data_IF_281027015077
#
_entry.id   IF_281027015077
#
_cell.length_a   1.000
_cell.length_b   1.000
_cell.length_c   1.000
_cell.angle_alpha   90.00
_cell.angle_beta   90.00
_cell.angle_gamma   90.00
#
_symmetry.space_group_name_H-M   'P 1'
#
loop_
_entity.id
_entity.type
_entity.pdbx_description
1 polymer ?
#
# COMPACT_ATOMS: atom_id res chain seq x y z
N UNK A 1 -11.71 4.19 34.56
CA UNK A 1 -12.30 2.95 33.90
C UNK A 1 -11.09 1.93 32.83
N UNK A 2 -10.72 0.70 33.21
CA UNK A 2 -9.97 0.26 31.97
C UNK A 2 -10.88 0.16 31.39
N UNK A 3 -10.75 0.44 30.05
CA UNK A 3 -11.32 -0.20 28.80
C UNK A 3 -11.60 -1.59 28.27
N UNK A 4 -12.16 -2.14 28.42
CA UNK A 4 -12.20 -3.37 28.32
C UNK A 4 -11.49 -3.87 26.82
N UNK A 5 -10.76 -4.75 26.84
CA UNK A 5 -9.97 -5.27 25.45
C UNK A 5 -11.12 -6.55 24.59
N UNK A 6 -11.55 -5.78 23.53
CA UNK A 6 -12.32 -7.05 22.94
C UNK A 6 -11.74 -7.68 22.52
N UNK A 7 -12.52 -9.33 22.22
CA UNK A 7 -12.09 -10.44 22.50
C UNK A 7 -11.07 -10.77 20.86
N UNK A 8 -11.32 -10.17 19.83
CA UNK A 8 -10.93 -10.21 18.80
C UNK A 8 -9.22 -9.98 18.82
N UNK A 9 -9.18 -8.40 19.94
CA UNK A 9 -7.74 -8.50 19.95
C UNK A 9 -6.83 -9.24 20.90
N UNK A 10 -7.56 -9.92 21.86
CA UNK A 10 -7.01 -10.65 22.38
C UNK A 10 -6.45 -12.32 22.29
N UNK A 11 -7.76 -12.57 21.10
CA UNK A 11 -7.41 -13.93 19.99
C UNK A 11 -6.36 -13.46 19.84
N UNK A 12 -5.75 -12.96 19.24
CA UNK A 12 -5.01 -12.96 18.39
C UNK A 12 -3.58 -12.30 19.26
N UNK A 13 -3.68 -12.30 20.44
CA UNK A 13 -2.48 -11.58 21.25
C UNK A 13 -1.52 -10.09 20.88
N UNK A 14 -2.72 -8.98 20.82
CA UNK A 14 -2.90 -7.54 20.32
C UNK A 14 -2.97 -6.43 21.63
N UNK A 15 -3.22 -7.09 22.88
CA UNK A 15 -3.79 -6.65 24.06
C UNK A 15 -2.63 -5.35 25.02
N UNK A 16 -1.43 -5.56 24.24
CA UNK A 16 -0.10 -4.42 24.15
C UNK A 16 -0.76 -3.33 23.86
N UNK A 17 -0.58 -3.55 22.16
CA UNK A 17 -0.32 -3.07 21.14
C UNK A 17 -1.65 -2.04 21.36
N UNK A 18 -2.87 -2.72 21.44
CA UNK A 18 -4.11 -1.92 21.75
C UNK A 18 -4.33 -1.28 22.82
N UNK A 19 -3.92 -1.75 24.00
CA UNK A 19 -3.30 -0.98 25.38
C UNK A 19 -2.70 0.12 25.43
N UNK A 20 -1.72 0.61 24.34
CA UNK A 20 -1.12 1.47 24.43
C UNK A 20 -1.38 2.65 22.94
N UNK A 21 -2.48 2.36 22.66
CA UNK A 21 -3.40 3.31 21.50
C UNK A 21 -3.70 4.77 22.78
N UNK A 22 -4.23 5.47 22.08
CA UNK A 22 -4.84 6.35 22.33
C UNK A 22 -6.37 6.32 22.20
N UNK A 23 -7.51 6.76 23.06
CA UNK A 23 -8.88 6.54 23.13
C UNK A 23 -9.11 6.95 22.00
N UNK A 24 -8.81 7.62 20.86
CA UNK A 24 -9.65 7.92 19.64
C UNK A 24 -9.34 6.79 18.77
N UNK A 25 -8.16 6.26 18.65
CA UNK A 25 -7.33 4.77 18.17
C UNK A 25 -8.08 3.63 18.50
N UNK A 26 -8.14 3.63 19.90
CA UNK A 26 -9.03 2.84 20.21
C UNK A 26 -10.62 2.19 19.82
N UNK A 27 -10.97 3.59 19.77
CA UNK A 27 -12.39 3.60 19.22
C UNK A 27 -12.57 3.21 17.71
N UNK A 28 -11.62 3.99 16.68
CA UNK A 28 -11.31 3.71 15.39
C UNK A 28 -11.13 2.26 15.28
N UNK A 29 -10.63 1.27 15.99
CA UNK A 29 -10.08 -0.25 16.39
C UNK A 29 -11.08 -0.82 16.34
N UNK A 30 -11.90 -0.42 17.41
CA UNK A 30 -13.55 -1.50 17.69
C UNK A 30 -14.48 -0.81 16.19
N UNK A 31 -14.41 -0.20 15.70
CA UNK A 31 -15.25 -0.08 14.49
C UNK A 31 -15.30 -1.08 13.70
N UNK A 32 -13.54 -1.55 13.13
CA UNK A 32 -13.13 -2.42 12.10
C UNK A 32 -13.55 -4.31 12.92
N UNK A 33 -13.81 -4.35 13.41
CA UNK A 33 -13.28 -6.17 14.73
C UNK A 33 -14.85 -6.99 13.79
N UNK A 34 -15.96 -6.12 12.85
CA UNK A 34 -16.83 -7.37 12.80
C UNK A 34 -16.25 -8.34 11.69
N UNK A 35 -16.12 -9.49 11.85
CA UNK A 35 -15.72 -10.27 11.00
C UNK A 35 -14.08 -9.81 10.72
N UNK A 36 -13.45 -9.03 11.75
CA UNK A 36 -11.98 -9.34 11.29
C UNK A 36 -11.21 -11.01 11.22
N UNK A 37 -10.51 -10.53 10.69
CA UNK A 37 -9.07 -11.59 10.60
C UNK A 37 -8.14 -12.24 11.81
N UNK A 38 -9.24 -13.29 12.57
CA UNK A 38 -8.76 -13.51 14.00
C UNK A 38 -7.22 -14.92 13.80
N UNK A 39 -7.55 -15.03 12.40
CA UNK A 39 -6.21 -16.05 12.59
C UNK A 39 -4.63 -16.13 12.43
N UNK A 40 -4.80 -15.03 12.78
CA UNK A 40 -3.06 -14.58 13.18
C UNK A 40 -2.87 -13.04 13.60
N UNK A 41 -1.72 -12.61 14.26
CA UNK A 41 -1.55 -11.71 14.36
C UNK A 41 -1.35 -10.37 13.26
N UNK A 42 -0.73 -11.15 12.18
CA UNK A 42 -0.87 -10.49 11.01
C UNK A 42 -1.95 -10.18 10.12
N UNK A 43 -2.66 -11.06 10.04
CA UNK A 43 -3.55 -11.37 9.22
C UNK A 43 -4.62 -10.10 9.62
N UNK A 44 -4.71 -10.52 11.36
CA UNK A 44 -5.83 -8.96 12.04
C UNK A 44 -5.08 -8.01 11.16
N UNK A 45 -3.69 -7.53 11.79
CA UNK A 45 -3.14 -5.87 11.05
C UNK A 45 -3.12 -5.85 9.66
N UNK A 46 -3.14 -6.75 8.70
CA UNK A 46 -3.42 -6.72 7.74
C UNK A 46 -4.88 -6.12 7.41
N UNK A 47 -6.00 -6.95 7.79
CA UNK A 47 -7.23 -6.99 7.61
C UNK A 47 -7.19 -5.64 7.80
N UNK A 48 -7.09 -4.80 9.32
CA UNK A 48 -7.22 -3.91 9.52
C UNK A 48 -6.66 -2.44 9.06
N UNK A 49 -5.54 -2.21 8.26
CA UNK A 49 -4.91 -1.85 7.88
C UNK A 49 -5.77 -1.58 6.10
N UNK A 50 -6.24 -2.20 5.18
CA UNK A 50 -7.19 -2.25 4.29
C UNK A 50 -8.43 -2.24 4.58
N UNK A 51 -9.22 -2.25 5.56
CA UNK A 51 -10.33 -2.00 6.35
C UNK A 51 -10.26 -0.20 6.03
N UNK A 52 -9.45 0.20 7.31
CA UNK A 52 -9.44 1.55 7.32
C UNK A 52 -8.92 2.22 6.16
N UNK A 53 -8.15 2.29 5.44
CA UNK A 53 -7.93 2.80 4.47
C UNK A 53 -9.11 3.11 3.10
N UNK A 54 -9.85 1.48 2.89
CA UNK A 54 -11.22 1.55 2.52
C UNK A 54 -11.69 2.55 2.75
N UNK A 55 -12.39 2.77 4.62
CA UNK A 55 -13.06 3.93 4.59
C UNK A 55 -12.29 5.51 5.22
N UNK A 56 -10.97 5.42 4.25
CA UNK A 56 -10.42 6.93 4.42
C UNK A 56 -9.52 6.80 6.27
N UNK A 57 -9.49 5.94 6.69
CA UNK A 57 -9.11 6.44 8.09
C UNK A 57 -7.89 5.83 7.88
N UNK A 58 -6.56 6.44 7.08
CA UNK A 58 -4.97 6.20 6.66
C UNK A 58 -4.23 6.22 8.10
N UNK A 59 -4.93 7.16 8.73
CA UNK A 59 -3.78 7.38 9.52
C UNK A 59 -3.84 5.93 10.61
N UNK A 60 -5.09 5.66 10.65
CA UNK A 60 -5.15 3.87 11.50
C UNK A 60 -4.06 3.24 11.03
N UNK A 61 -4.23 2.84 9.93
CA UNK A 61 -3.77 1.74 8.28
C UNK A 61 -2.27 2.34 8.60
N UNK A 62 -1.99 3.27 8.71
CA UNK A 62 -0.11 3.89 9.33
C UNK A 62 0.14 3.63 10.19
N UNK A 63 -0.77 3.42 11.21
CA UNK A 63 -0.28 2.96 13.02
C UNK A 63 -0.39 1.54 12.76
N UNK A 64 -1.19 1.08 12.52
CA UNK A 64 -1.29 -0.77 11.73
C UNK A 64 0.04 -0.94 11.51
N UNK A 65 0.41 -0.49 10.22
CA UNK A 65 1.27 -0.92 9.50
C UNK A 65 2.68 -0.73 10.40
N UNK A 66 2.78 0.64 10.81
CA UNK A 66 4.17 0.57 11.78
C UNK A 66 4.42 -0.31 12.93
N UNK A 67 3.58 -0.57 13.51
CA UNK A 67 3.34 -1.90 14.35
C UNK A 67 3.93 -2.89 14.10
N UNK A 68 3.26 -3.49 13.01
CA UNK A 68 2.95 -4.30 12.25
C UNK A 68 5.01 -5.10 11.88
N UNK A 69 5.22 -3.71 11.25
CA UNK A 69 6.72 -4.07 10.39
C UNK A 69 7.70 -3.75 11.58
N UNK A 70 7.84 -3.73 12.87
CA UNK A 70 8.47 -3.62 13.83
C UNK A 70 8.26 -4.99 14.35
N UNK A 71 7.64 -5.83 13.98
CA UNK A 71 8.11 -7.25 14.23
C UNK A 71 9.03 -8.00 13.77
N UNK A 72 9.06 -9.40 13.83
CA UNK A 72 10.03 -10.57 13.26
C UNK A 72 8.55 -11.05 11.88
N UNK A 73 9.56 -10.93 10.90
CA UNK A 73 8.60 -11.07 9.88
C UNK A 73 9.27 -11.90 8.80
N UNK A 74 8.51 -12.76 8.50
CA UNK A 74 9.17 -13.63 6.93
C UNK A 74 9.36 -12.75 5.61
N UNK A 75 9.97 -13.06 4.58
CA UNK A 75 9.48 -12.27 3.38
C UNK A 75 8.15 -12.28 2.92
N UNK A 76 7.53 -13.37 3.14
CA UNK A 76 6.12 -12.89 2.35
C UNK A 76 5.21 -12.48 3.25
N UNK A 77 5.06 -12.54 4.85
CA UNK A 77 4.79 -11.70 5.54
C UNK A 77 5.02 -10.51 5.80
N UNK A 78 6.08 -10.08 5.85
CA UNK A 78 6.26 -8.52 5.59
C UNK A 78 5.99 -7.98 3.77
N UNK A 79 6.15 -8.78 2.75
CA UNK A 79 5.55 -8.59 1.84
C UNK A 79 3.81 -7.96 1.76
N UNK A 80 3.03 -9.05 2.51
CA UNK A 80 1.76 -8.42 2.15
C UNK A 80 1.39 -7.63 3.58
N UNK A 81 2.57 -7.10 4.50
CA UNK A 81 2.11 -6.39 5.46
C UNK A 81 2.10 -4.59 4.99
N UNK A 82 3.81 -4.67 4.54
CA UNK A 82 4.08 -3.64 3.25
C UNK A 82 2.99 -3.07 2.35
N UNK A 83 2.26 -4.45 1.23
CA UNK A 83 1.00 -3.82 0.63
C UNK A 83 0.04 -3.31 0.97
N UNK A 84 -0.14 -3.73 2.07
CA UNK A 84 -1.67 -2.48 2.67
C UNK A 84 -0.84 -1.75 3.59
N UNK A 85 0.17 -1.53 4.42
CA UNK A 85 0.76 -0.52 4.48
C UNK A 85 0.73 0.84 3.80
N UNK A 86 1.51 0.09 2.37
CA UNK A 86 1.92 1.79 1.65
C UNK A 86 0.08 2.18 0.82
N UNK A 87 -0.77 1.74 0.95
CA UNK A 87 -1.70 2.33 0.54
C UNK A 87 -2.50 3.44 1.65
N UNK A 88 -2.17 2.58 2.64
CA UNK A 88 -2.27 3.46 3.94
C UNK A 88 -1.30 4.77 3.78
N UNK A 89 -0.27 5.04 3.89
CA UNK A 89 1.07 5.96 3.81
C UNK A 89 0.29 6.69 2.45
N UNK A 90 -0.25 5.99 1.21
CA UNK A 90 -0.45 6.91 0.22
C UNK A 90 -1.25 8.23 0.34
N UNK A 91 -2.97 7.50 0.89
CA UNK A 91 -4.25 8.02 1.27
C UNK A 91 -4.03 8.86 2.58
N UNK A 92 -2.30 8.95 3.38
CA UNK A 92 -2.20 9.88 4.32
C UNK A 92 -1.05 10.93 4.12
N UNK A 93 -0.88 10.84 2.44
CA UNK A 93 0.42 11.90 1.94
C UNK A 93 1.95 11.53 2.01
N UNK A 94 1.95 10.42 2.73
CA UNK A 94 3.31 10.16 3.26
C UNK A 94 4.27 9.77 2.31
N UNK A 95 4.19 10.42 0.84
CA UNK A 95 4.37 10.30 -0.13
C UNK A 95 6.14 9.81 -0.28
N UNK A 96 6.87 10.25 0.47
CA UNK A 96 8.28 10.09 0.58
C UNK A 96 9.05 8.83 1.66
N UNK A 97 7.36 8.26 2.35
CA UNK A 97 8.03 6.80 2.94
C UNK A 97 7.26 6.09 1.78
N UNK A 98 5.73 5.76 1.21
CA UNK A 98 5.64 5.60 0.04
C UNK A 98 6.14 4.69 -1.31
N UNK A 99 7.19 5.62 -1.37
CA UNK A 99 8.21 5.13 -2.81
C UNK A 99 9.24 4.80 -1.96
N UNK A 100 9.73 4.88 -0.77
CA UNK A 100 10.86 4.09 -0.22
C UNK A 100 9.94 2.36 0.01
N UNK A 101 8.95 2.41 1.07
CA UNK A 101 8.26 0.90 0.62
C UNK A 101 8.07 0.27 -0.52
N UNK A 102 7.68 1.09 -1.09
CA UNK A 102 7.15 0.16 -2.47
C UNK A 102 8.64 -0.12 -3.15
N UNK A 103 9.62 0.34 -3.22
CA UNK A 103 10.70 0.32 -3.42
C UNK A 103 11.22 -1.34 -2.55
N UNK A 104 11.32 -1.16 -1.26
CA UNK A 104 11.43 -2.35 -0.60
C UNK A 104 10.30 -3.37 -0.67
N UNK A 105 9.42 -3.20 -1.21
CA UNK A 105 8.82 -4.32 -1.54
C UNK A 105 8.40 -4.95 -2.37
N UNK A 106 9.03 -4.36 -3.86
CA UNK A 106 9.57 -4.50 -4.91
C UNK A 106 10.61 -5.88 -5.11
N UNK A 107 11.64 -5.14 -4.15
CA UNK A 107 12.65 -6.37 -4.41
C UNK A 107 12.65 -7.51 -3.42
N UNK A 108 11.79 -7.07 -2.49
CA UNK A 108 11.27 -8.71 -1.73
C UNK A 108 10.44 -9.41 -2.92
N UNK A 109 9.71 -8.99 -3.90
CA UNK A 109 8.79 -9.49 -4.77
C UNK A 109 9.30 -10.79 -5.11
N UNK A 110 10.54 -10.88 -5.88
CA UNK A 110 11.62 -11.81 -6.50
C UNK A 110 11.53 -13.21 -5.75
N UNK A 111 12.03 -13.24 -4.39
CA UNK A 111 11.96 -14.12 -3.48
C UNK A 111 10.66 -14.83 -2.97
N UNK A 112 9.37 -14.04 -2.51
CA UNK A 112 8.18 -14.52 -2.89
C UNK A 112 7.38 -14.77 -3.77
N UNK A 113 7.42 -14.93 -5.08
CA UNK A 113 6.70 -14.42 -6.39
C UNK A 113 5.71 -15.76 -6.32
N UNK A 114 6.53 -17.15 -6.21
CA UNK A 114 6.04 -18.65 -5.89
C UNK A 114 4.70 -18.30 -5.11
N UNK A 115 4.81 -18.54 -3.98
CA UNK A 115 4.07 -18.37 -2.75
C UNK A 115 3.24 -17.45 -3.53
N UNK A 116 3.50 -15.89 -3.52
CA UNK A 116 2.36 -15.20 -3.96
C UNK A 116 1.32 -15.83 -4.72
N UNK A 117 1.71 -16.40 -5.92
CA UNK A 117 1.14 -16.84 -7.25
C UNK A 117 0.39 -18.03 -6.87
N UNK A 118 0.63 -18.95 -5.65
CA UNK A 118 -0.04 -19.95 -5.23
C UNK A 118 -1.26 -19.37 -4.28
N UNK A 119 -0.89 -18.36 -3.50
CA UNK A 119 -2.00 -17.74 -2.90
C UNK A 119 -3.17 -16.92 -3.82
N UNK A 120 -2.96 -16.70 -5.29
CA UNK A 120 -3.93 -16.21 -5.80
C UNK A 120 -3.92 -17.18 -7.34
N UNK A 121 -3.87 -18.21 -6.87
CA UNK A 121 -4.18 -19.38 -7.57
C UNK A 121 -3.78 -19.47 -9.07
N UNK A 122 -2.49 -19.12 -8.79
CA UNK A 122 -1.47 -19.10 -10.35
C UNK A 122 -1.72 -17.33 -11.07
N UNK A 123 -1.92 -17.01 -10.70
CA UNK A 123 -2.19 -15.51 -11.30
C UNK A 123 -1.73 -13.97 -10.73
N UNK A 124 -1.67 -12.93 -10.96
CA UNK A 124 -1.02 -12.34 -10.46
C UNK A 124 -2.17 -11.32 -10.29
N UNK A 125 -2.65 -10.74 -8.96
CA UNK A 125 -3.86 -9.59 -8.95
C UNK A 125 -3.65 -8.40 -9.63
N UNK A 126 -4.98 -8.27 -9.92
CA UNK A 126 -4.77 -6.98 -10.80
C UNK A 126 -4.37 -5.95 -9.71
N UNK A 127 -4.45 -5.64 -8.84
CA UNK A 127 -3.98 -4.57 -7.53
C UNK A 127 -3.28 -5.18 -6.79
N UNK A 128 -2.09 -4.67 -7.13
CA UNK A 128 -0.98 -4.93 -6.19
C UNK A 128 -0.44 -3.20 -6.11
N UNK A 129 -0.22 -3.01 -4.71
CA UNK A 129 -0.06 -1.13 -4.48
C UNK A 129 1.23 -0.54 -4.36
N UNK A 130 2.12 -1.87 -4.26
CA UNK A 130 3.65 -1.07 -4.32
C UNK A 130 4.04 -0.96 -5.98
N UNK A 131 3.45 -1.49 -7.05
CA UNK A 131 3.28 -1.67 -8.36
C UNK A 131 2.95 -0.25 -8.57
N UNK A 132 1.93 0.26 -8.30
CA UNK A 132 0.83 1.10 -8.91
C UNK A 132 1.07 2.75 -8.06
N UNK A 133 1.25 2.16 -6.81
CA UNK A 133 1.47 3.78 -5.86
C UNK A 133 2.96 4.22 -6.00
N UNK A 134 4.34 2.92 -6.47
CA UNK A 134 5.07 3.81 -7.06
C UNK A 134 4.78 4.55 -8.40
N UNK A 135 4.04 4.12 -9.29
CA UNK A 135 3.88 4.77 -10.20
C UNK A 135 2.65 6.61 -10.24
N UNK A 136 2.00 6.08 -9.50
CA UNK A 136 1.27 7.32 -8.80
C UNK A 136 1.94 8.05 -8.00
N UNK A 137 3.01 7.88 -7.33
CA UNK A 137 3.52 8.90 -6.73
C UNK A 137 4.99 9.23 -7.57
N UNK A 138 5.32 8.39 -8.62
CA UNK A 138 6.83 9.21 -9.17
C UNK A 138 5.77 10.39 -10.48
N UNK A 139 4.56 10.27 -11.00
CA UNK A 139 4.29 10.78 -11.90
C UNK A 139 3.31 11.65 -11.43
N UNK A 140 2.49 11.49 -10.02
CA UNK A 140 1.74 12.83 -9.18
C UNK A 140 2.46 13.34 -8.53
N UNK A 141 2.88 13.20 -7.76
CA UNK A 141 4.01 13.60 -7.05
C UNK A 141 5.28 14.46 -7.52
N UNK A 142 6.55 13.45 -8.26
CA UNK A 142 7.26 13.86 -8.54
C UNK A 142 7.41 14.54 -10.39
N UNK A 143 6.49 14.68 -11.06
CA UNK A 143 6.64 14.52 -11.94
C UNK A 143 7.56 13.44 -13.24
N UNK A 144 7.93 12.77 -12.43
CA UNK A 144 8.99 12.00 -12.88
C UNK A 144 8.38 11.13 -14.15
N UNK A 145 7.69 11.21 -15.25
CA UNK A 145 7.39 10.27 -16.13
C UNK A 145 8.62 9.28 -16.96
N UNK A 146 9.82 9.85 -16.90
CA UNK A 146 10.82 9.18 -17.79
C UNK A 146 11.39 7.58 -16.54
N UNK A 147 11.51 8.12 -15.55
CA UNK A 147 11.67 7.35 -14.28
C UNK A 147 10.19 6.59 -14.34
N UNK A 148 9.14 6.90 -14.14
CA UNK A 148 8.21 5.97 -13.90
C UNK A 148 8.09 5.31 -15.21
N UNK A 149 8.52 5.27 -16.38
CA UNK A 149 8.67 4.48 -17.82
C UNK A 149 9.62 3.42 -17.73
N UNK A 150 11.13 3.63 -17.00
CA UNK A 150 11.73 2.61 -16.58
C UNK A 150 11.00 1.77 -15.75
N UNK A 151 10.63 2.34 -14.55
CA UNK A 151 9.57 1.65 -13.73
C UNK A 151 9.00 0.02 -13.61
N UNK A 152 8.05 0.83 -14.98
CA UNK A 152 7.57 -0.43 -15.75
C UNK A 152 8.13 -1.15 -16.47
N UNK A 153 9.11 -0.88 -17.13
CA UNK A 153 10.10 -2.21 -17.62
C UNK A 153 10.71 -3.38 -16.73
N UNK A 154 10.90 -2.17 -15.49
CA UNK A 154 11.24 -3.59 -14.54
C UNK A 154 10.25 -4.43 -13.89
N UNK A 155 9.29 -3.75 -13.41
CA UNK A 155 7.96 -4.72 -12.96
C UNK A 155 8.04 -6.18 -14.18
N UNK A 156 8.13 -5.60 -15.00
CA UNK A 156 8.02 -6.89 -16.51
C UNK A 156 9.59 -7.32 -16.51
N UNK A 157 10.63 -7.03 -15.76
CA UNK A 157 11.86 -8.02 -15.32
C UNK A 157 11.57 -8.80 -14.45
N UNK A 158 10.82 -8.46 -12.91
CA UNK A 158 11.27 -9.11 -12.11
C UNK A 158 9.87 -10.12 -12.08
N UNK A 159 8.51 -9.66 -13.22
CA UNK A 159 7.45 -10.40 -13.70
C UNK A 159 6.20 -10.30 -12.43
N UNK A 160 6.69 -9.24 -11.63
CA UNK A 160 5.07 -8.32 -11.06
C UNK A 160 4.20 -7.84 -12.24
N UNK A 161 4.37 -7.61 -13.53
CA UNK A 161 3.73 -7.76 -14.45
C UNK A 161 3.89 -8.01 -15.99
N UNK A 162 3.13 -8.27 -16.48
CA UNK A 162 3.27 -9.05 -17.57
C UNK A 162 4.01 -7.63 -19.20
N UNK A 163 3.71 -8.08 -20.13
CA UNK A 163 4.57 -7.29 -20.95
C UNK A 163 3.11 -6.66 -21.73
N UNK A 164 1.73 -7.31 -21.98
CA UNK A 164 0.96 -6.64 -22.75
C UNK A 164 0.36 -5.20 -21.73
N UNK A 165 0.21 -5.94 -20.45
CA UNK A 165 -0.16 -4.32 -19.53
C UNK A 165 1.07 -3.58 -19.65
N UNK A 166 2.50 -3.78 -19.85
CA UNK A 166 3.73 -2.39 -19.96
C UNK A 166 3.27 -1.82 -21.43
N UNK A 167 3.26 -2.17 -22.08
CA UNK A 167 2.59 -1.73 -23.23
C UNK A 167 1.35 -0.77 -23.72
N UNK A 168 0.30 -0.85 -22.99
CA UNK A 168 -0.76 -0.09 -22.07
C UNK A 168 -0.54 0.28 -21.22
N UNK A 169 0.17 0.49 -20.25
CA UNK A 169 0.75 1.52 -19.20
C UNK A 169 1.46 2.86 -19.56
N UNK A 170 2.54 2.42 -20.61
CA UNK A 170 3.95 2.87 -21.35
C UNK A 170 3.29 3.82 -22.39
N UNK A 171 1.56 3.74 -22.91
CA UNK A 171 0.97 4.60 -23.67
C UNK A 171 -0.38 5.54 -22.62
N UNK A 172 -0.73 5.01 -21.81
CA UNK A 172 -1.62 6.12 -20.60
C UNK A 172 -0.65 7.13 -19.96
N UNK A 173 0.79 6.91 -19.73
CA UNK A 173 1.67 7.53 -19.46
C UNK A 173 2.13 8.49 -20.08
N UNK A 174 1.99 8.06 -21.54
CA UNK A 174 2.38 8.97 -22.63
C UNK A 174 1.28 10.19 -22.64
N UNK A 175 0.04 9.52 -22.95
CA UNK A 175 -1.05 10.22 -23.35
C UNK A 175 -1.16 11.41 -21.51
N UNK A 176 -1.32 11.08 -20.95
CA UNK A 176 -1.04 11.63 -19.70
C UNK A 176 -0.03 12.61 -19.24
N UNK A 177 1.00 12.62 -20.19
CA UNK A 177 1.91 13.65 -20.09
C UNK A 177 1.73 14.81 -21.25
N UNK A 178 1.30 14.27 -22.50
CA UNK A 178 0.76 15.13 -23.22
C UNK A 178 -0.48 16.34 -22.90
N UNK A 179 -1.38 15.42 -21.68
CA UNK A 179 -2.30 16.20 -21.38
C UNK A 179 -1.86 17.09 -20.74
N UNK A 180 -0.81 16.68 -19.20
CA UNK A 180 -0.87 18.03 -18.52
C UNK A 180 0.03 18.63 -18.84
N UNK A 181 0.83 18.67 -20.23
CA UNK A 181 1.50 19.56 -21.00
C UNK A 181 0.43 20.31 -21.42
N UNK A 182 -0.40 20.35 -22.28
CA UNK A 182 -1.51 21.13 -22.93
C UNK A 182 -2.12 21.43 -21.81
N UNK A 183 -2.49 20.90 -21.00
CA UNK A 183 -3.25 21.94 -20.03
C UNK A 183 -2.25 22.97 -19.20
N UNK A 184 -1.07 23.09 -18.82
CA UNK A 184 -0.05 24.05 -18.97
C UNK A 184 -0.04 24.99 -19.40
N UNK A 185 0.08 24.35 -21.18
CA UNK A 185 0.17 25.83 -21.89
C UNK A 185 -1.40 26.62 -21.47
N UNK A 186 -2.49 25.69 -21.81
CA UNK A 186 -3.96 27.21 -21.30
C UNK A 186 -4.03 27.65 -20.29
N UNK A 187 -3.04 27.19 -18.87
CA UNK A 187 -4.26 27.62 -18.17
C UNK A 187 -2.52 29.14 -17.80
N UNK A 188 -1.38 29.41 -18.68
CA UNK A 188 -1.10 30.39 -18.68
C UNK A 188 -1.49 31.77 -18.88
N UNK A 189 -2.38 32.68 -18.12
CA UNK A 189 -2.63 33.73 -18.57
C UNK A 189 -1.91 34.69 -18.63
N UNK A 190 -1.62 35.27 -19.95
CA UNK A 190 -0.47 36.63 -19.70
C UNK A 190 -0.66 37.57 -18.59
N UNK A 191 0.61 37.89 -18.06
CA UNK A 191 0.54 38.87 -16.82
C UNK A 191 -0.31 39.82 -17.58
N UNK A 192 -1.10 40.64 -17.21
CA UNK A 192 -1.32 42.29 -17.29
C UNK A 192 0.16 42.90 -16.71
#
# INVERSE_FOLDING_TARGET
MSQEIPAEISAVGLEEWFGSLNDMNKVKVKRYLGCIDTTSKQGFLVDLMVRSSNDANYKLSVIAGEYALAQELSDYERFKVTEAYIDGLFGAEEFGKVKEECCKNLDLFTSIKEQFLEDNGGVLPKTIYCRNRLIDTMVGVDSDYDGAIQALEEFVSIGIMDKDELDYRKQSLKIHKMQRTFDSVFSLRPKE
#
